data_IF_788831012907
#
_entry.id   IF_788831012907
#
_cell.length_a   1.000
_cell.length_b   1.000
_cell.length_c   1.000
_cell.angle_alpha   90.00
_cell.angle_beta   90.00
_cell.angle_gamma   90.00
#
_symmetry.space_group_name_H-M   'P 1'
#
loop_
_entity.id
_entity.type
_entity.pdbx_description
1 polymer ?
#
# COMPACT_ATOMS: atom_id res chain seq x y z
N UNK A 1 -54.71 6.05 18.63
CA UNK A 1 -54.10 4.97 17.55
C UNK A 1 -52.84 4.79 16.71
N UNK A 2 -53.65 6.79 15.90
CA UNK A 2 -52.84 6.59 14.73
C UNK A 2 -51.54 6.96 14.69
N UNK A 3 -50.77 8.03 15.90
CA UNK A 3 -49.43 8.24 16.14
C UNK A 3 -48.74 7.58 15.73
N UNK A 4 -48.41 6.43 16.17
CA UNK A 4 -47.46 5.60 16.79
C UNK A 4 -46.89 5.39 15.26
N UNK A 5 -47.86 4.85 14.98
CA UNK A 5 -48.37 4.19 13.25
C UNK A 5 -47.14 5.44 12.22
N UNK A 6 -47.76 6.02 12.40
CA UNK A 6 -47.07 7.14 11.46
C UNK A 6 -45.75 7.55 11.78
N UNK A 7 -45.06 7.62 13.38
CA UNK A 7 -43.90 7.77 13.95
C UNK A 7 -43.18 6.61 13.52
N UNK A 8 -43.36 5.33 13.25
CA UNK A 8 -42.84 4.17 12.87
C UNK A 8 -42.37 3.97 11.49
N UNK A 9 -43.52 4.23 10.89
CA UNK A 9 -43.24 5.16 9.19
C UNK A 9 -42.28 5.89 8.71
N UNK A 10 -42.40 7.03 9.64
CA UNK A 10 -41.14 8.14 9.03
C UNK A 10 -40.03 7.50 9.42
N UNK A 11 -39.74 7.00 10.58
CA UNK A 11 -38.69 6.53 11.56
C UNK A 11 -38.33 5.75 10.26
N UNK A 12 -38.53 4.54 9.90
CA UNK A 12 -38.14 3.61 8.65
C UNK A 12 -37.61 3.99 7.61
N UNK A 13 -38.77 5.12 6.77
CA UNK A 13 -38.08 6.20 5.75
C UNK A 13 -36.87 6.93 5.63
N UNK A 14 -36.85 7.61 7.58
CA UNK A 14 -35.61 8.59 7.53
C UNK A 14 -34.37 7.91 7.54
N UNK A 15 -34.47 6.68 8.45
CA UNK A 15 -33.92 5.03 8.44
C UNK A 15 -33.06 5.08 6.93
N UNK A 16 -33.97 4.73 6.43
CA UNK A 16 -33.65 4.04 4.98
C UNK A 16 -32.99 4.97 4.30
N UNK A 17 -33.41 6.55 4.41
CA UNK A 17 -33.05 7.45 3.64
C UNK A 17 -31.37 7.75 4.60
N UNK A 18 -31.04 7.86 5.92
CA UNK A 18 -30.10 8.17 5.96
C UNK A 18 -28.90 7.13 6.22
N UNK A 19 -29.44 5.94 5.93
CA UNK A 19 -28.47 4.59 5.80
C UNK A 19 -27.63 4.92 4.13
N UNK A 20 -28.29 5.30 2.99
CA UNK A 20 -28.23 5.57 1.76
C UNK A 20 -27.18 6.56 1.46
N UNK A 21 -27.88 7.62 2.29
CA UNK A 21 -26.49 8.88 2.32
C UNK A 21 -25.13 8.40 2.88
N UNK A 22 -25.16 7.94 4.03
CA UNK A 22 -24.38 6.98 4.75
C UNK A 22 -22.98 6.07 3.77
N UNK A 23 -24.13 5.31 2.98
CA UNK A 23 -23.02 4.21 2.16
C UNK A 23 -22.71 5.07 1.22
N UNK A 24 -23.24 5.71 0.58
CA UNK A 24 -22.36 7.01 -0.48
C UNK A 24 -21.51 7.84 0.62
N UNK A 25 -21.60 8.32 1.36
CA UNK A 25 -20.67 9.31 2.25
C UNK A 25 -19.05 8.45 2.63
N UNK A 26 -19.58 7.11 3.08
CA UNK A 26 -18.41 6.19 3.45
C UNK A 26 -17.99 5.89 2.21
N UNK A 27 -18.27 5.45 1.04
CA UNK A 27 -17.93 5.13 0.16
C UNK A 27 -16.53 6.16 -0.38
N UNK A 28 -16.87 7.67 -0.51
CA UNK A 28 -15.97 8.67 -0.95
C UNK A 28 -14.86 8.68 0.26
N UNK A 29 -15.49 8.54 1.41
CA UNK A 29 -14.47 9.36 2.86
C UNK A 29 -13.55 7.83 2.80
N UNK A 30 -13.59 6.58 2.88
CA UNK A 30 -13.24 5.43 2.92
C UNK A 30 -12.23 5.48 1.65
N UNK A 31 -12.62 5.52 0.47
CA UNK A 31 -11.52 5.61 -0.99
C UNK A 31 -10.28 6.31 -0.22
N UNK A 32 -10.37 7.84 0.17
CA UNK A 32 -9.61 8.79 0.72
C UNK A 32 -8.51 8.35 1.52
N UNK A 33 -9.24 7.55 2.83
CA UNK A 33 -8.80 7.11 3.43
C UNK A 33 -7.34 5.42 3.11
N UNK A 34 -8.29 4.97 2.45
CA UNK A 34 -7.66 3.67 1.86
C UNK A 34 -6.41 4.14 1.28
N UNK A 35 -6.31 5.06 0.38
CA UNK A 35 -5.52 5.74 -0.49
C UNK A 35 -4.25 6.42 0.44
N UNK A 36 -4.32 7.02 1.54
CA UNK A 36 -3.46 7.48 2.24
C UNK A 36 -3.09 6.55 3.36
N UNK A 37 -3.70 5.63 3.69
CA UNK A 37 -3.43 4.02 4.37
C UNK A 37 -2.28 3.84 3.20
N UNK A 38 -2.58 3.65 1.91
CA UNK A 38 -1.65 2.65 1.10
C UNK A 38 -0.70 3.31 0.69
N UNK A 39 -0.41 4.15 1.27
CA UNK A 39 0.57 5.25 0.70
C UNK A 39 1.45 5.46 1.96
N UNK A 40 1.42 5.59 2.55
CA UNK A 40 1.94 5.35 4.04
C UNK A 40 2.89 3.80 4.22
N UNK A 41 1.80 2.89 4.14
CA UNK A 41 2.17 1.02 4.08
C UNK A 41 3.50 1.55 3.01
N UNK A 42 3.38 2.09 1.80
CA UNK A 42 4.24 1.47 0.86
C UNK A 42 5.37 2.57 0.85
N UNK A 43 5.56 3.57 1.85
CA UNK A 43 6.82 4.16 2.51
C UNK A 43 7.20 3.25 3.72
N UNK A 44 6.59 2.65 4.27
CA UNK A 44 6.98 2.10 5.36
C UNK A 44 8.02 0.89 5.04
N UNK A 45 7.22 0.27 3.89
CA UNK A 45 7.91 -0.97 3.21
C UNK A 45 9.24 -0.58 2.48
N UNK A 46 9.05 0.79 1.78
CA UNK A 46 10.56 0.95 1.34
C UNK A 46 11.66 1.30 2.37
N UNK A 47 11.18 2.08 3.31
CA UNK A 47 12.52 2.01 4.25
C UNK A 47 12.83 0.55 5.15
N UNK A 48 11.68 -0.13 5.60
CA UNK A 48 11.84 -1.66 6.22
C UNK A 48 12.87 -2.14 4.96
N UNK A 49 12.45 -2.17 3.53
CA UNK A 49 13.24 -2.39 2.46
C UNK A 49 14.80 -2.24 2.57
N UNK A 50 14.71 -0.79 2.45
CA UNK A 50 15.84 -0.16 2.64
C UNK A 50 17.06 -0.63 3.68
N UNK A 51 16.17 -0.61 4.98
CA UNK A 51 17.23 -1.13 6.42
C UNK A 51 17.53 -2.15 6.54
N UNK A 52 16.31 -3.28 5.89
CA UNK A 52 17.36 -4.23 5.37
C UNK A 52 18.22 -4.75 4.68
N UNK A 53 17.88 -4.22 3.27
CA UNK A 53 19.67 -3.55 2.33
C UNK A 53 20.60 -3.44 2.76
N UNK A 54 20.42 -2.12 3.67
CA UNK A 54 21.55 -1.67 4.83
C UNK A 54 22.19 -2.79 5.87
N UNK A 55 21.63 -4.13 5.87
CA UNK A 55 22.46 -4.69 7.12
C UNK A 55 23.09 -6.18 6.37
N UNK A 56 23.23 -5.49 5.27
CA UNK A 56 24.22 -6.44 4.26
C UNK A 56 24.71 -6.42 3.00
N UNK A 57 24.52 -4.50 2.30
CA UNK A 57 25.15 -4.08 1.64
C UNK A 57 25.31 -2.65 1.76
N UNK A 58 26.63 -2.52 1.44
CA UNK A 58 27.42 -1.36 1.30
C UNK A 58 26.64 -0.09 0.68
N UNK A 59 25.88 0.66 1.40
CA UNK A 59 25.07 1.61 0.92
C UNK A 59 26.35 2.78 0.27
N UNK A 60 26.21 2.91 -0.60
CA UNK A 60 27.37 3.92 -1.63
C UNK A 60 26.63 5.00 -2.26
N UNK A 61 27.53 6.18 -1.19
CA UNK A 61 26.45 7.71 -1.57
C UNK A 61 26.41 8.35 -3.02
N UNK A 62 28.01 8.26 -3.24
CA UNK A 62 28.72 8.60 -4.47
C UNK A 62 29.43 7.67 -5.15
N UNK A 63 28.81 7.49 -6.70
CA UNK A 63 29.35 6.81 -7.45
C UNK A 63 30.34 7.88 -8.82
N UNK A 64 31.41 8.15 -8.62
CA UNK A 64 32.24 9.23 -9.82
C UNK A 64 32.02 8.78 -11.07
N UNK A 65 31.81 9.55 -11.67
CA UNK A 65 31.47 9.00 -13.72
C UNK A 65 32.76 8.57 -14.13
N UNK A 66 33.75 8.47 -13.84
CA UNK A 66 35.05 7.54 -14.26
C UNK A 66 35.04 6.35 -13.70
N UNK A 67 34.56 6.27 -12.99
CA UNK A 67 33.95 4.93 -12.34
C UNK A 67 32.72 4.14 -13.00
N UNK A 68 31.63 4.69 -13.80
CA UNK A 68 30.11 4.18 -14.33
C UNK A 68 30.86 3.38 -15.69
N UNK A 69 31.73 4.67 -16.37
CA UNK A 69 32.17 3.97 -17.69
C UNK A 69 32.87 2.69 -17.79
N UNK A 70 33.93 2.58 -16.63
CA UNK A 70 34.68 0.84 -16.89
C UNK A 70 33.60 -0.11 -16.51
N UNK A 71 32.66 -0.52 -15.58
CA UNK A 71 31.79 -1.32 -15.42
C UNK A 71 30.56 -1.57 -16.44
N UNK A 72 30.88 -0.84 -17.74
CA UNK A 72 29.86 -1.15 -18.85
C UNK A 72 30.52 -1.65 -19.27
N UNK A 73 31.79 -2.14 -19.62
CA UNK A 73 32.60 -3.18 -20.47
C UNK A 73 32.63 -4.32 -20.19
N UNK A 74 32.77 -5.10 -19.11
CA UNK A 74 33.48 -6.22 -18.56
C UNK A 74 32.49 -7.73 -17.91
N UNK A 75 30.96 -7.08 -17.75
CA UNK A 75 30.42 -7.74 -16.76
C UNK A 75 29.32 -8.01 -17.70
N UNK A 76 29.71 -9.13 -18.34
CA UNK A 76 28.42 -10.54 -19.26
C UNK A 76 28.29 -11.34 -17.78
N UNK A 77 26.91 -11.26 -17.01
CA UNK A 77 26.48 -11.85 -15.98
C UNK A 77 26.59 -13.81 -17.05
N UNK A 78 26.74 -14.53 -15.81
CA UNK A 78 26.99 -15.92 -16.37
C UNK A 78 24.97 -15.92 -15.78
N UNK A 79 25.15 -17.58 -16.46
CA UNK A 79 23.21 -18.25 -16.10
C UNK A 79 23.58 -18.31 -14.47
N UNK A 80 22.67 -17.83 -13.50
CA UNK A 80 22.22 -18.01 -12.49
C UNK A 80 21.59 -19.04 -12.53
N UNK A 81 21.47 -20.13 -11.64
CA UNK A 81 20.68 -21.60 -11.35
C UNK A 81 20.35 -20.88 -9.67
N UNK A 82 18.87 -20.98 -9.99
CA UNK A 82 18.21 -20.48 -8.63
C UNK A 82 18.13 -21.93 -8.32
N UNK A 83 18.59 -22.08 -6.73
CA UNK A 83 18.38 -23.61 -5.77
C UNK A 83 17.58 -23.39 -4.97
N UNK A 84 16.77 -24.55 -4.97
CA UNK A 84 15.35 -24.38 -3.24
C UNK A 84 16.09 -24.85 -2.65
N UNK A 85 15.66 -24.31 -1.24
CA UNK A 85 16.89 -25.00 -0.16
C UNK A 85 15.51 -25.79 0.61
N UNK A 86 16.26 -27.39 0.55
CA UNK A 86 15.51 -28.71 1.01
C UNK A 86 15.88 -28.36 2.33
N UNK A 87 14.43 -28.32 3.33
CA UNK A 87 14.76 -28.09 4.90
C UNK A 87 14.57 -29.64 5.07
N UNK A 88 15.77 -30.85 5.65
CA UNK A 88 15.04 -31.61 6.23
C UNK A 88 14.18 -31.08 7.72
#
# INVERSE_FOLDING_TARGET
MGGLLKFVVILLGVGWLLGQLIRYFLRTKLAKFAQQVSEMERQQRREQQAAAKSKEGVNVDYIPKTHQEKRKKDIEGGEYVDYEEVKE
#
